data_IF_832991753618
#
_entry.id   IF_832991753618
#
_cell.length_a   1.000
_cell.length_b   1.000
_cell.length_c   1.000
_cell.angle_alpha   90.00
_cell.angle_beta   90.00
_cell.angle_gamma   90.00
#
_symmetry.space_group_name_H-M   'P 1'
#
loop_
_entity.id
_entity.type
_entity.pdbx_description
1 polymer ?
#
# COMPACT_ATOMS: atom_id res chain seq x y z
N UNK A 1 24.75 26.42 -1.15
CA UNK A 1 23.76 26.49 -1.12
C UNK A 1 23.12 27.44 0.22
N UNK A 2 22.56 28.56 0.17
CA UNK A 2 22.19 29.33 0.86
C UNK A 2 21.35 28.27 1.97
N UNK A 3 21.42 28.95 3.20
CA UNK A 3 20.30 28.16 4.33
C UNK A 3 18.98 28.53 4.54
N UNK A 4 19.16 30.20 3.61
CA UNK A 4 17.22 30.42 3.15
C UNK A 4 17.26 29.86 2.27
N UNK A 5 17.70 29.23 1.04
CA UNK A 5 17.09 28.36 0.16
C UNK A 5 16.64 26.88 0.52
N UNK A 6 16.70 26.55 1.86
CA UNK A 6 16.52 25.01 2.14
C UNK A 6 15.00 25.22 2.86
N UNK A 7 14.47 26.19 2.99
CA UNK A 7 13.28 26.18 3.99
C UNK A 7 12.18 27.44 2.92
N UNK A 8 12.02 26.52 1.52
CA UNK A 8 10.72 27.09 0.66
C UNK A 8 9.86 25.84 0.40
N UNK A 9 8.87 27.08 -0.04
CA UNK A 9 7.72 25.24 -0.41
C UNK A 9 8.38 24.04 -1.91
N UNK A 10 8.80 25.11 -2.66
CA UNK A 10 10.07 24.96 -3.88
C UNK A 10 10.81 23.72 -3.54
N UNK A 11 11.54 23.77 -1.77
CA UNK A 11 12.27 22.79 -1.73
C UNK A 11 11.89 21.44 -1.23
N UNK A 12 10.48 21.70 -0.35
CA UNK A 12 9.47 20.62 -0.01
C UNK A 12 9.01 19.62 -1.37
N UNK A 13 8.61 20.20 -2.37
CA UNK A 13 8.24 19.79 -3.56
C UNK A 13 9.47 18.47 -3.96
N UNK A 14 10.48 19.55 -4.23
CA UNK A 14 11.86 18.84 -4.87
C UNK A 14 12.41 17.42 -4.19
N UNK A 15 11.80 17.78 -3.00
CA UNK A 15 12.55 17.08 -1.56
C UNK A 15 11.35 15.63 -2.08
N UNK A 16 10.07 16.12 -1.90
CA UNK A 16 9.07 14.83 -2.21
C UNK A 16 9.14 14.16 -3.48
N UNK A 17 9.50 15.20 -4.83
CA UNK A 17 9.70 13.82 -6.15
C UNK A 17 11.00 13.45 -5.84
N UNK A 18 11.77 14.00 -5.31
CA UNK A 18 13.22 13.07 -5.43
C UNK A 18 12.97 11.64 -4.25
N UNK A 19 12.12 12.04 -3.41
CA UNK A 19 12.00 10.66 -2.37
C UNK A 19 11.04 9.60 -3.05
N UNK A 20 10.49 10.10 -3.86
CA UNK A 20 9.77 9.23 -4.65
C UNK A 20 10.86 8.11 -5.85
N UNK A 21 11.41 9.02 -6.60
CA UNK A 21 12.57 8.60 -7.73
C UNK A 21 13.32 7.85 -6.69
N UNK A 22 13.81 7.72 -5.21
CA UNK A 22 14.93 6.86 -4.51
C UNK A 22 14.06 5.89 -4.20
N UNK A 23 13.01 6.05 -4.06
CA UNK A 23 11.96 5.16 -3.71
C UNK A 23 11.70 4.21 -4.90
N UNK A 24 11.66 4.54 -6.03
CA UNK A 24 11.60 3.73 -7.21
C UNK A 24 13.10 3.18 -7.50
N UNK A 25 13.85 3.90 -7.04
CA UNK A 25 15.25 3.15 -7.45
C UNK A 25 15.76 2.10 -6.42
N UNK A 26 14.74 1.91 -5.34
CA UNK A 26 15.03 0.70 -4.21
C UNK A 26 15.98 1.40 -3.01
N UNK A 27 16.19 2.85 -2.91
CA UNK A 27 17.18 3.09 -1.96
C UNK A 27 16.34 3.82 -1.17
N UNK A 28 15.99 3.09 0.12
CA UNK A 28 14.82 2.99 0.65
C UNK A 28 15.22 4.04 1.92
N UNK A 29 16.15 3.87 2.81
CA UNK A 29 16.79 5.05 3.69
C UNK A 29 17.07 6.18 3.46
N UNK A 30 17.46 6.81 2.33
CA UNK A 30 17.62 7.90 1.28
C UNK A 30 16.40 8.22 1.22
N UNK A 31 15.20 7.23 0.81
CA UNK A 31 13.83 8.05 0.06
C UNK A 31 13.46 8.33 1.95
N UNK A 32 13.51 7.76 2.54
CA UNK A 32 12.96 8.43 3.80
C UNK A 32 13.84 9.32 4.75
N UNK A 33 14.63 9.31 4.63
CA UNK A 33 15.76 10.90 4.85
C UNK A 33 15.21 11.96 4.71
N UNK A 34 14.84 11.90 3.20
CA UNK A 34 14.49 12.68 2.20
C UNK A 34 13.47 13.38 2.44
N UNK A 35 12.13 12.27 2.58
CA UNK A 35 10.63 12.82 2.96
C UNK A 35 10.78 12.85 4.48
N UNK A 36 11.61 12.50 5.31
CA UNK A 36 11.46 12.97 6.83
C UNK A 36 11.94 15.01 7.07
N UNK A 37 12.57 15.48 5.65
CA UNK A 37 13.56 16.41 5.56
C UNK A 37 12.33 17.27 4.79
N UNK A 38 11.87 17.08 3.95
CA UNK A 38 10.62 17.90 3.44
C UNK A 38 9.58 17.48 4.43
N UNK A 39 8.94 16.46 5.38
CA UNK A 39 7.91 16.99 6.61
C UNK A 39 8.39 17.72 7.54
N UNK A 40 9.72 18.05 7.39
CA UNK A 40 10.48 19.33 8.79
C UNK A 40 10.21 20.31 8.21
N UNK A 41 10.80 20.14 7.23
CA UNK A 41 10.35 21.55 5.96
C UNK A 41 9.12 22.13 6.10
N UNK A 42 8.12 21.48 5.61
CA UNK A 42 6.75 21.79 5.29
C UNK A 42 6.20 21.97 6.66
N UNK A 43 6.41 21.61 8.09
CA UNK A 43 6.15 21.88 9.07
C UNK A 43 6.63 22.89 9.28
N UNK A 44 7.49 23.24 9.20
CA UNK A 44 8.79 24.58 10.13
C UNK A 44 8.10 25.82 9.01
N UNK A 45 7.54 25.87 8.03
CA UNK A 45 6.95 27.07 6.95
C UNK A 45 5.51 27.14 7.21
N UNK A 46 4.91 26.25 7.61
CA UNK A 46 3.39 26.36 8.22
C UNK A 46 2.53 25.52 7.22
N UNK A 47 3.12 25.20 6.20
CA UNK A 47 2.34 24.20 4.90
C UNK A 47 1.06 23.86 5.52
N UNK A 48 1.48 23.27 6.65
CA UNK A 48 0.08 22.15 7.00
C UNK A 48 -1.09 23.34 7.60
N UNK A 49 -0.94 24.56 8.08
CA UNK A 49 -1.91 25.24 8.24
C UNK A 49 -2.84 26.04 7.43
N UNK A 50 -4.36 25.58 7.77
CA UNK A 50 -5.41 26.39 6.25
C UNK A 50 -4.71 27.74 6.20
N UNK A 51 -4.26 28.54 6.50
CA UNK A 51 -3.82 30.15 6.09
C UNK A 51 -2.55 29.96 5.39
N UNK A 52 -2.14 28.69 5.27
CA UNK A 52 -0.69 29.10 4.39
C UNK A 52 -0.46 29.37 2.98
N UNK A 53 -1.46 28.72 2.43
CA UNK A 53 -1.53 28.71 0.82
C UNK A 53 -1.95 30.42 0.44
N UNK A 54 -3.06 30.74 1.00
CA UNK A 54 -3.38 31.62 0.31
C UNK A 54 -2.21 33.25 0.85
N UNK A 55 -1.76 32.95 2.47
CA UNK A 55 -0.99 33.92 2.66
C UNK A 55 0.43 33.74 1.70
N UNK A 56 0.97 32.76 1.29
CA UNK A 56 1.98 32.46 0.81
C UNK A 56 2.16 32.98 -0.30
N UNK A 57 1.55 32.51 -1.39
CA UNK A 57 0.70 32.57 -2.79
C UNK A 57 0.68 33.94 -3.53
N UNK A 58 0.74 34.97 -2.78
CA UNK A 58 0.68 36.48 -3.01
C UNK A 58 -0.33 36.60 -3.96
N UNK A 59 -1.57 35.77 -3.81
CA UNK A 59 -2.85 35.83 -4.23
C UNK A 59 -2.93 35.18 -5.32
N UNK A 60 -2.17 34.42 -6.05
CA UNK A 60 -2.04 33.75 -7.34
C UNK A 60 -2.82 32.21 -6.71
N UNK A 61 -4.20 31.73 -6.82
CA UNK A 61 -4.42 30.97 -6.89
C UNK A 61 -4.18 29.39 -7.31
N UNK A 62 -3.66 29.21 -8.69
CA UNK A 62 -2.10 28.39 -8.89
C UNK A 62 -1.73 28.12 -8.10
N UNK A 63 -0.85 28.88 -7.79
CA UNK A 63 0.17 29.19 -6.58
C UNK A 63 -0.57 28.28 -5.19
N UNK A 64 -1.24 28.98 -4.61
CA UNK A 64 -2.13 28.53 -3.80
C UNK A 64 -2.13 26.71 -3.81
N UNK A 65 -3.18 26.36 -4.83
CA UNK A 65 -3.52 24.94 -4.81
C UNK A 65 -2.41 24.51 -5.49
N UNK A 66 -1.21 24.56 -5.87
CA UNK A 66 -0.03 24.18 -5.93
C UNK A 66 0.40 23.40 -4.46
N UNK A 67 0.76 24.53 -3.55
CA UNK A 67 0.90 24.06 -2.10
C UNK A 67 0.14 23.52 -1.28
N UNK A 68 -1.57 23.53 -1.31
CA UNK A 68 -2.30 22.76 -0.82
C UNK A 68 -1.86 21.28 -1.36
N UNK A 69 -1.95 21.06 -2.88
CA UNK A 69 -1.41 19.56 -3.15
C UNK A 69 0.20 18.99 -2.63
N UNK A 70 0.84 19.41 -2.51
CA UNK A 70 2.38 19.45 -2.07
C UNK A 70 2.20 19.20 -0.62
N UNK A 71 1.39 19.60 -0.29
CA UNK A 71 1.00 18.80 1.38
C UNK A 71 0.54 17.84 1.23
N UNK A 72 -0.54 17.27 0.80
CA UNK A 72 -1.26 16.32 0.51
C UNK A 72 -0.88 14.85 -0.18
N UNK A 73 -0.28 15.53 -0.78
CA UNK A 73 1.12 14.46 -1.66
C UNK A 73 2.21 14.17 -0.72
N UNK A 74 2.70 14.68 0.26
CA UNK A 74 3.66 14.76 1.14
C UNK A 74 3.18 13.59 2.37
N UNK A 75 1.69 14.11 2.53
CA UNK A 75 0.99 13.71 3.76
C UNK A 75 0.71 11.68 3.23
N UNK A 76 -0.19 11.55 2.10
CA UNK A 76 -0.27 10.59 1.54
C UNK A 76 0.63 9.66 1.50
N UNK A 77 1.92 10.59 1.21
CA UNK A 77 3.48 9.63 0.96
C UNK A 77 3.99 9.16 2.16
N UNK A 78 4.12 9.66 2.79
CA UNK A 78 4.51 9.58 4.23
C UNK A 78 3.86 8.96 5.34
N UNK A 79 2.66 8.81 5.21
CA UNK A 79 1.44 7.86 5.61
C UNK A 79 1.97 6.45 4.77
N UNK A 80 1.92 6.63 3.54
CA UNK A 80 2.16 4.83 3.00
C UNK A 80 3.19 4.25 3.22
N UNK A 81 4.34 4.97 3.37
CA UNK A 81 5.75 4.89 3.54
C UNK A 81 6.03 3.92 5.16
N UNK A 82 5.17 4.58 5.67
CA UNK A 82 5.07 4.36 7.47
C UNK A 82 4.41 2.96 7.55
N UNK A 83 3.50 2.77 6.99
CA UNK A 83 2.90 1.41 6.22
C UNK A 83 2.94 0.89 5.96
N UNK A 84 4.08 1.10 4.74
CA UNK A 84 4.92 -0.58 4.20
C UNK A 84 6.09 -0.44 5.09
N UNK A 85 6.59 0.14 5.98
CA UNK A 85 7.75 -0.22 6.81
C UNK A 85 7.50 -0.25 8.08
N UNK A 86 6.18 -0.15 8.87
CA UNK A 86 5.47 -0.81 9.48
C UNK A 86 5.60 -0.18 10.96
N UNK A 87 6.08 1.81 10.70
CA UNK A 87 6.31 2.55 11.63
C UNK A 87 5.10 3.03 12.21
N UNK A 88 5.16 3.29 13.35
CA UNK A 88 3.75 3.25 14.48
C UNK A 88 3.14 4.63 14.41
N UNK A 89 3.99 5.52 13.82
CA UNK A 89 3.94 7.16 13.54
C UNK A 89 4.51 7.84 12.41
N UNK A 90 3.89 8.06 11.39
CA UNK A 90 3.61 9.25 10.43
C UNK A 90 4.07 10.51 10.94
N UNK A 91 4.92 11.30 10.47
CA UNK A 91 5.74 12.68 11.13
C UNK A 91 4.41 13.69 10.47
N UNK A 92 3.59 13.14 9.44
CA UNK A 92 2.91 14.19 9.06
C UNK A 92 1.19 14.13 9.72
N UNK A 93 1.04 13.27 10.25
CA UNK A 93 -0.57 12.46 10.68
C UNK A 93 -0.44 12.59 12.40
N UNK A 94 0.59 13.24 13.21
CA UNK A 94 0.64 13.60 14.41
C UNK A 94 0.41 15.29 14.60
N UNK A 95 0.02 15.85 13.21
CA UNK A 95 -0.17 16.98 13.39
C UNK A 95 -1.81 17.97 14.09
N UNK A 96 -1.79 19.14 14.58
CA UNK A 96 -3.05 19.51 15.00
C UNK A 96 -3.97 19.63 14.06
N UNK A 97 -3.24 20.49 12.68
CA UNK A 97 -3.76 21.36 11.72
C UNK A 97 -3.46 20.95 10.25
N UNK A 98 -4.19 20.80 9.73
CA UNK A 98 -4.86 20.55 8.08
C UNK A 98 -4.89 21.12 7.25
N UNK A 99 -4.72 21.81 5.97
CA UNK A 99 -4.90 22.74 4.91
C UNK A 99 -6.38 22.28 4.73
N UNK A 100 -6.69 23.12 3.85
CA UNK A 100 -7.50 23.04 3.22
C UNK A 100 -7.79 21.80 1.82
N UNK A 101 -8.66 20.97 1.71
CA UNK A 101 -8.41 19.87 0.43
C UNK A 101 -7.86 20.63 -1.29
N UNK A 102 -7.53 20.00 -1.73
CA UNK A 102 -7.42 20.10 -3.02
C UNK A 102 -8.37 20.86 -3.91
N UNK A 103 -7.93 21.56 -4.69
CA UNK A 103 -9.62 21.64 -5.54
C UNK A 103 -9.69 21.31 -7.06
N UNK A 104 -10.81 21.12 -7.56
CA UNK A 104 -10.38 22.05 -9.07
C UNK A 104 -9.74 23.08 -9.66
N UNK A 105 -8.93 22.42 -10.39
CA UNK A 105 -8.01 23.35 -11.15
C UNK A 105 -8.50 24.79 -11.60
N UNK A 106 -8.28 25.81 -11.07
CA UNK A 106 -8.74 27.64 -11.49
C UNK A 106 -9.87 27.39 -10.74
N UNK A 107 -10.13 27.35 -9.99
CA UNK A 107 -11.40 27.60 -9.21
C UNK A 107 -11.31 27.71 -7.51
N UNK A 108 -12.00 28.60 -6.93
CA UNK A 108 -12.01 29.28 -6.00
C UNK A 108 -12.42 27.64 -5.15
N UNK A 109 -11.56 26.57 -4.28
CA UNK A 109 -12.26 26.01 -3.82
C UNK A 109 -11.82 25.83 -2.10
N UNK A 110 -12.93 26.20 -0.91
CA UNK A 110 -12.66 26.56 0.19
C UNK A 110 -12.91 25.39 0.86
N UNK A 111 -12.89 24.05 0.67
CA UNK A 111 -13.86 22.97 1.24
C UNK A 111 -12.82 22.08 2.15
N UNK A 112 -13.58 22.30 2.82
CA UNK A 112 -12.65 21.80 4.52
C UNK A 112 -12.68 19.81 4.75
N UNK A 113 -12.14 19.56 5.74
CA UNK A 113 -11.74 18.11 5.58
C UNK A 113 -12.99 17.02 6.41
N UNK A 114 -13.61 18.35 7.22
CA UNK A 114 -14.19 18.45 8.04
C UNK A 114 -15.88 18.33 7.28
N UNK A 115 -16.14 18.96 6.37
CA UNK A 115 -16.90 19.15 5.25
C UNK A 115 -17.24 18.06 4.18
N UNK A 116 -15.63 17.54 3.58
CA UNK A 116 -15.82 16.44 2.93
C UNK A 116 -16.41 15.01 3.94
N UNK A 117 -15.65 14.56 5.17
CA UNK A 117 -16.09 13.34 6.28
C UNK A 117 -17.85 13.47 6.14
N UNK A 118 -18.43 14.78 6.40
CA UNK A 118 -19.91 14.94 7.02
C UNK A 118 -20.70 14.81 5.31
N UNK A 119 -20.13 14.51 4.45
CA UNK A 119 -20.43 14.45 2.74
C UNK A 119 -21.27 13.40 3.47
N UNK A 120 -21.63 12.40 3.65
CA UNK A 120 -22.66 11.26 3.87
C UNK A 120 -23.63 11.33 4.44
N UNK A 121 -23.61 12.70 5.29
CA UNK A 121 -25.08 13.09 6.36
C UNK A 121 -25.52 14.12 5.14
N UNK A 122 -25.17 14.30 4.15
CA UNK A 122 -25.74 14.98 3.10
C UNK A 122 -27.28 14.94 2.66
N UNK A 123 -28.51 15.78 3.16
CA UNK A 123 -29.95 15.53 2.45
C UNK A 123 -29.66 16.09 1.09
N UNK A 124 -28.90 16.31 0.52
CA UNK A 124 -28.61 17.11 -1.03
C UNK A 124 -28.36 16.27 -1.86
N UNK A 125 -28.29 16.61 -3.04
CA UNK A 125 -28.42 15.80 -4.12
C UNK A 125 -26.39 15.61 -3.87
N UNK A 126 -25.47 14.34 -4.24
CA UNK A 126 -24.16 14.29 -3.76
C UNK A 126 -23.28 15.18 -4.17
N UNK A 127 -22.95 15.70 -3.47
CA UNK A 127 -21.51 16.69 -4.30
C UNK A 127 -20.44 16.09 -4.74
N UNK A 128 -20.12 16.46 -6.04
CA UNK A 128 -18.82 16.01 -6.79
C UNK A 128 -17.88 16.39 -5.87
N UNK A 129 -16.64 15.45 -5.15
CA UNK A 129 -15.02 16.15 -4.55
C UNK A 129 -14.50 15.69 -5.69
N UNK A 130 -13.27 16.44 -6.17
CA UNK A 130 -12.40 16.14 -6.91
C UNK A 130 -11.64 14.52 -6.03
N UNK A 131 -11.15 14.01 -6.92
CA UNK A 131 -10.70 12.55 -6.72
C UNK A 131 -9.71 12.43 -6.16
N UNK A 132 -8.68 13.73 -5.98
CA UNK A 132 -7.66 13.91 -4.59
C UNK A 132 -8.33 13.98 -3.55
N UNK A 133 -9.02 14.10 -3.01
CA UNK A 133 -9.98 14.15 -1.76
C UNK A 133 -10.11 12.60 -1.39
N UNK A 134 -10.71 12.03 -2.22
CA UNK A 134 -10.94 10.13 -2.30
C UNK A 134 -9.72 9.72 -1.65
N UNK A 135 -8.16 10.23 -1.94
CA UNK A 135 -6.81 9.71 -2.03
C UNK A 135 -6.66 10.12 -0.73
N UNK A 136 -6.79 11.29 -0.25
CA UNK A 136 -6.33 11.31 1.04
C UNK A 136 -6.98 11.26 2.00
N UNK A 137 -8.46 10.53 1.95
CA UNK A 137 -9.51 9.98 2.63
C UNK A 137 -8.76 8.47 3.18
N UNK A 138 -8.21 8.01 1.76
CA UNK A 138 -8.00 6.49 1.93
C UNK A 138 -6.62 6.41 2.90
N UNK A 139 -5.73 7.33 2.40
CA UNK A 139 -4.36 7.41 3.45
C UNK A 139 -4.57 7.78 4.99
N UNK A 140 -5.67 8.34 4.88
CA UNK A 140 -6.24 8.73 6.47
C UNK A 140 -6.72 7.64 7.34
N UNK A 141 -7.80 6.68 6.44
CA UNK A 141 -8.08 5.31 7.05
C UNK A 141 -6.51 4.13 7.00
N UNK A 142 -5.43 4.27 6.30
CA UNK A 142 -3.93 3.71 6.58
C UNK A 142 -3.93 4.45 7.86
N UNK A 143 -3.38 5.48 8.33
CA UNK A 143 -2.69 6.36 9.33
C UNK A 143 -3.61 5.49 10.67
N UNK A 144 -5.57 5.11 10.56
CA UNK A 144 -5.86 5.15 11.76
C UNK A 144 -5.15 3.05 11.92
N UNK A 145 -4.71 2.90 10.90
CA UNK A 145 -4.81 1.04 11.42
C UNK A 145 -3.05 1.44 11.55
N UNK A 146 -2.34 2.31 11.42
CA UNK A 146 -0.71 1.99 12.38
C UNK A 146 -0.85 2.77 13.90
N UNK A 147 -2.26 3.34 13.98
CA UNK A 147 -1.97 3.98 15.48
C UNK A 147 -2.65 2.21 16.05
N UNK A 148 -3.01 1.38 15.43
CA UNK A 148 -3.50 0.25 16.25
C UNK A 148 -2.45 0.18 16.67
N UNK A 149 -2.47 -0.24 18.26
CA UNK A 149 -1.32 -0.80 19.39
C UNK A 149 -1.38 -2.33 19.05
N UNK A 150 -0.19 -2.50 18.61
CA UNK A 150 0.26 -4.20 18.30
C UNK A 150 0.64 -4.81 19.99
N UNK A 151 1.00 -4.05 20.83
CA UNK A 151 1.86 -4.70 22.25
C UNK A 151 1.11 -4.20 23.03
N UNK A 152 -0.59 -3.72 23.69
CA UNK A 152 -1.56 -3.34 24.71
C UNK A 152 -2.90 -4.13 23.24
N UNK A 153 -3.70 -4.47 24.20
CA UNK A 153 -5.28 -5.20 24.02
C UNK A 153 -5.63 -4.05 23.18
N UNK A 154 -5.46 -4.22 21.83
CA UNK A 154 -6.07 -3.47 20.31
C UNK A 154 -7.66 -4.00 20.88
N UNK A 155 -8.69 -3.47 21.40
CA UNK A 155 -10.05 -3.57 21.30
C UNK A 155 -10.23 -4.02 19.99
N UNK A 156 -11.20 -4.75 19.99
CA UNK A 156 -11.69 -5.46 18.97
C UNK A 156 -12.11 -4.43 18.27
N UNK A 157 -13.04 -3.44 18.75
CA UNK A 157 -13.78 -2.31 18.40
C UNK A 157 -13.08 -1.83 17.31
N UNK A 158 -11.63 -1.15 18.12
CA UNK A 158 -11.33 -0.37 17.30
C UNK A 158 -10.68 -0.99 15.99
N UNK A 159 -10.25 -2.37 15.55
CA UNK A 159 -10.24 -3.07 14.54
C UNK A 159 -11.56 -2.82 13.66
N UNK A 160 -12.88 -3.19 13.97
CA UNK A 160 -14.06 -3.21 13.40
C UNK A 160 -14.13 -1.66 13.07
N UNK A 161 -14.04 -0.37 13.99
CA UNK A 161 -14.55 0.81 13.42
C UNK A 161 -13.61 1.17 12.76
N UNK A 162 -12.36 0.78 11.86
CA UNK A 162 -11.31 0.99 10.84
C UNK A 162 -12.13 -0.36 9.96
N UNK A 163 -12.33 -1.06 10.03
CA UNK A 163 -12.59 -1.82 9.13
C UNK A 163 -14.56 -1.80 8.39
N UNK A 164 -15.35 -0.67 9.24
CA UNK A 164 -16.14 -0.03 9.05
C UNK A 164 -16.19 0.91 8.24
N UNK A 165 -14.75 1.72 8.25
CA UNK A 165 -14.25 2.78 7.68
C UNK A 165 -14.06 2.93 6.19
N UNK A 166 -13.35 1.79 6.02
CA UNK A 166 -13.06 0.49 4.64
C UNK A 166 -14.19 0.15 4.13
N UNK A 167 -15.21 -0.08 4.58
CA UNK A 167 -16.14 -0.85 3.80
C UNK A 167 -17.16 0.29 3.23
N UNK A 168 -17.09 1.46 4.25
CA UNK A 168 -18.05 2.58 4.21
C UNK A 168 -17.30 3.03 2.80
N UNK A 169 -16.05 3.86 2.91
CA UNK A 169 -15.12 4.18 2.12
C UNK A 169 -15.53 3.27 0.40
N UNK A 170 -15.96 2.49 0.35
CA UNK A 170 -16.00 1.69 -0.94
C UNK A 170 -17.86 1.81 -1.03
N UNK A 171 -18.35 1.73 -0.21
CA UNK A 171 -20.22 1.93 -0.65
C UNK A 171 -20.69 3.59 -0.69
N UNK A 172 -19.71 4.44 -0.27
CA UNK A 172 -20.08 5.91 0.00
C UNK A 172 -19.35 6.91 -1.73
N UNK A 173 -17.90 6.17 -1.54
CA UNK A 173 -17.00 6.44 -2.35
C UNK A 173 -17.72 6.49 -3.94
N UNK A 174 -16.56 7.17 -4.90
CA UNK A 174 -16.72 6.54 -6.07
C UNK A 174 -16.21 4.93 -6.72
N UNK A 175 -17.10 4.62 -7.65
CA UNK A 175 -16.66 3.48 -8.42
C UNK A 175 -14.91 3.26 -9.11
N UNK A 176 -14.92 1.61 -8.85
CA UNK A 176 -13.45 1.46 -9.45
C UNK A 176 -13.86 1.86 -10.97
N UNK A 177 -15.35 1.38 -11.59
CA UNK A 177 -15.00 1.65 -13.03
C UNK A 177 -15.20 3.34 -13.41
N UNK A 178 -14.99 4.22 -12.27
CA UNK A 178 -14.66 5.64 -12.50
C UNK A 178 -13.59 6.23 -12.36
N UNK A 179 -12.58 5.47 -12.86
CA UNK A 179 -10.93 5.62 -12.88
C UNK A 179 -10.74 5.53 -14.20
N UNK A 180 -11.67 5.12 -15.26
CA UNK A 180 -11.42 5.55 -16.75
C UNK A 180 -12.02 6.03 -17.23
N UNK A 181 -11.99 7.23 -18.07
CA UNK A 181 -13.12 8.20 -18.70
C UNK A 181 -13.72 7.68 -19.78
N UNK A 182 -14.18 7.50 -20.74
CA UNK A 182 -14.99 7.62 -22.10
C UNK A 182 -14.19 7.35 -23.18
N UNK A 183 -12.57 8.25 -22.84
CA UNK A 183 -11.89 8.23 -23.97
C UNK A 183 -10.63 7.32 -23.43
N UNK A 184 -11.10 6.77 -22.23
CA UNK A 184 -9.54 5.69 -21.85
C UNK A 184 -8.75 5.91 -21.22
N UNK A 185 -8.82 7.69 -20.90
CA UNK A 185 -7.83 7.84 -19.49
C UNK A 185 -8.03 7.45 -18.38
N UNK A 186 -6.95 7.51 -17.10
CA UNK A 186 -7.14 7.13 -16.11
C UNK A 186 -6.91 8.06 -15.22
N UNK A 187 -7.89 8.34 -14.09
CA UNK A 187 -7.65 9.29 -13.01
C UNK A 187 -7.04 8.48 -12.24
N UNK A 188 -5.46 8.90 -12.60
CA UNK A 188 -4.14 8.26 -11.88
C UNK A 188 -4.91 8.59 -10.09
N UNK A 189 -5.14 9.87 -9.74
CA UNK A 189 -5.75 9.82 -7.87
C UNK A 189 -6.29 9.31 -7.56
N UNK A 190 -7.39 8.87 -8.77
CA UNK A 190 -9.13 7.79 -8.26
C UNK A 190 -8.25 6.27 -7.76
N UNK A 191 -7.38 5.97 -8.84
CA UNK A 191 -6.63 4.73 -9.14
C UNK A 191 -5.82 4.52 -7.47
N UNK A 192 -5.46 5.44 -7.61
CA UNK A 192 -4.48 5.69 -6.48
C UNK A 192 -5.59 5.50 -4.99
N UNK A 193 -6.51 6.33 -4.92
CA UNK A 193 -7.64 5.94 -3.78
C UNK A 193 -7.72 4.60 -3.58
N UNK A 194 -7.68 4.04 -4.60
CA UNK A 194 -8.48 2.86 -4.52
C UNK A 194 -7.55 1.40 -4.29
N UNK A 195 -6.20 1.69 -5.36
CA UNK A 195 -5.27 0.78 -4.86
C UNK A 195 -4.82 0.65 -2.89
N UNK A 196 -4.76 2.40 -2.73
CA UNK A 196 -4.72 2.59 -1.54
C UNK A 196 -5.44 1.77 -0.28
N UNK A 197 -7.04 1.67 -0.46
CA UNK A 197 -7.83 1.24 -0.02
C UNK A 197 -7.61 -0.50 0.25
N UNK A 198 -7.31 -0.99 -1.25
CA UNK A 198 -7.07 -2.42 -0.76
C UNK A 198 -5.88 -2.41 -0.31
N UNK A 199 -5.20 -1.71 0.06
CA UNK A 199 -3.68 -1.81 0.55
C UNK A 199 -3.96 -1.66 2.19
N UNK A 200 -4.74 -0.51 2.62
CA UNK A 200 -5.27 -0.60 3.76
C UNK A 200 -6.26 -1.89 4.20
N UNK A 201 -6.86 -2.23 3.49
CA UNK A 201 -7.08 -3.64 3.67
C UNK A 201 -6.40 -5.09 4.21
N UNK A 202 -5.54 -4.96 3.29
CA UNK A 202 -4.71 -6.01 3.72
C UNK A 202 -3.36 -5.44 5.01
N UNK A 203 -3.13 -4.34 5.59
CA UNK A 203 -2.43 -3.84 6.33
C UNK A 203 -3.32 -4.38 7.78
N UNK A 204 -5.19 -4.25 7.45
CA UNK A 204 -5.67 -4.40 8.63
C UNK A 204 -5.87 -5.78 8.82
N UNK A 205 -5.97 -6.36 7.85
CA UNK A 205 -6.83 -8.48 7.89
C UNK A 205 -5.67 -9.52 7.76
N UNK A 206 -4.26 -8.88 6.79
CA UNK A 206 -3.33 -9.78 7.05
C UNK A 206 -2.76 -10.69 8.22
N UNK A 207 -2.49 -9.27 8.62
CA UNK A 207 -2.07 -9.91 10.36
C UNK A 207 -2.92 -10.75 11.66
N UNK A 208 -4.02 -10.53 11.03
CA UNK A 208 -5.43 -10.99 11.80
C UNK A 208 -5.92 -12.49 11.18
N UNK A 209 -5.23 -12.69 10.28
CA UNK A 209 -5.89 -13.80 9.20
C UNK A 209 -5.30 -15.25 9.75
N UNK A 210 -5.91 -16.53 9.02
CA UNK A 210 -5.01 -17.79 9.08
C UNK A 210 -4.32 -17.58 8.05
N UNK A 211 -3.39 -16.69 7.08
CA UNK A 211 -2.36 -16.98 6.45
C UNK A 211 -1.38 -17.14 7.01
N UNK A 212 -0.38 -18.23 6.52
CA UNK A 212 1.11 -17.54 7.11
C UNK A 212 1.84 -16.77 7.24
N UNK A 213 1.98 -16.36 8.01
CA UNK A 213 2.57 -15.09 8.33
C UNK A 213 3.98 -15.02 8.14
N UNK A 214 4.63 -15.59 7.49
CA UNK A 214 6.16 -16.06 7.07
C UNK A 214 6.04 -16.66 5.66
N UNK A 215 7.20 -16.76 4.96
CA UNK A 215 7.34 -17.69 3.85
C UNK A 215 7.70 -18.98 4.48
N UNK A 216 6.57 -19.86 3.96
CA UNK A 216 6.82 -21.44 3.97
C UNK A 216 7.92 -22.26 4.04
N UNK A 217 9.19 -22.54 4.54
CA UNK A 217 10.06 -23.43 4.00
C UNK A 217 9.17 -24.75 3.62
N UNK A 218 10.17 -25.63 2.18
CA UNK A 218 9.88 -26.87 1.83
C UNK A 218 9.25 -27.61 2.80
N UNK A 219 9.81 -27.79 4.20
CA UNK A 219 9.30 -28.60 4.84
C UNK A 219 8.32 -28.18 5.67
N UNK A 220 8.08 -27.09 6.09
CA UNK A 220 6.48 -26.24 6.40
C UNK A 220 5.30 -26.48 5.38
N UNK A 221 5.48 -26.50 3.85
CA UNK A 221 4.44 -26.88 3.20
C UNK A 221 4.29 -28.26 3.21
N UNK A 222 5.48 -29.47 3.51
CA UNK A 222 4.90 -30.37 3.41
C UNK A 222 3.90 -31.23 5.11
N UNK A 223 4.13 -29.96 5.78
CA UNK A 223 3.22 -30.86 7.17
C UNK A 223 1.80 -29.61 6.93
N UNK A 224 2.09 -28.89 5.87
CA UNK A 224 0.63 -27.66 6.06
C UNK A 224 -0.73 -28.60 6.28
N UNK A 225 -1.07 -30.17 6.06
CA UNK A 225 -2.14 -30.54 6.42
C UNK A 225 -2.91 -30.51 7.94
N UNK A 226 -1.76 -30.59 8.85
CA UNK A 226 -2.01 -30.28 10.08
C UNK A 226 -2.22 -29.07 10.81
N UNK A 227 -1.59 -28.29 10.29
CA UNK A 227 -2.02 -26.62 11.31
C UNK A 227 -3.44 -25.97 10.29
N UNK A 228 -3.55 -25.90 9.19
CA UNK A 228 -5.08 -25.36 9.09
C UNK A 228 -6.28 -25.84 9.07
N UNK A 229 -6.13 -26.99 10.39
CA UNK A 229 -7.19 -27.28 11.12
C UNK A 229 -7.50 -27.46 12.20
N UNK A 230 -5.66 -26.46 13.04
CA UNK A 230 -6.09 -26.33 14.81
C UNK A 230 -6.17 -25.11 15.12
N UNK A 231 -6.37 -24.09 14.15
CA UNK A 231 -5.41 -22.61 14.00
C UNK A 231 -7.07 -21.78 13.41
N UNK A 232 -7.74 -22.41 12.99
CA UNK A 232 -8.62 -20.88 12.47
C UNK A 232 -9.52 -21.00 13.02
N UNK A 233 -10.28 -19.92 14.12
CA UNK A 233 -11.21 -18.98 14.84
C UNK A 233 -12.04 -18.44 13.80
N UNK A 234 -13.53 -18.56 13.28
CA UNK A 234 -13.93 -17.80 12.78
C UNK A 234 -13.40 -15.97 12.55
N UNK A 235 -13.40 -15.60 13.59
CA UNK A 235 -12.68 -14.24 13.81
C UNK A 235 -11.50 -14.34 12.46
N UNK A 236 -10.68 -15.12 12.70
CA UNK A 236 -9.48 -15.51 11.76
C UNK A 236 -9.96 -15.89 10.64
N UNK A 237 -10.80 -16.59 9.88
CA UNK A 237 -11.28 -16.63 8.88
C UNK A 237 -12.16 -15.79 8.34
N UNK A 238 -12.48 -14.25 8.76
CA UNK A 238 -13.20 -13.28 7.93
C UNK A 238 -12.61 -12.98 7.60
N UNK A 239 -11.06 -12.59 8.74
CA UNK A 239 -9.49 -11.41 8.10
C UNK A 239 -8.82 -12.16 6.82
N UNK A 240 -9.36 -13.54 6.69
CA UNK A 240 -8.15 -14.79 5.65
C UNK A 240 -9.15 -13.80 4.66
N UNK A 241 -10.20 -14.26 4.37
CA UNK A 241 -11.40 -14.01 3.23
C UNK A 241 -10.92 -12.49 3.03
N UNK A 242 -10.99 -11.24 3.68
CA UNK A 242 -11.08 -10.22 3.45
C UNK A 242 -9.68 -9.76 2.56
N UNK A 243 -8.19 -10.21 2.93
CA UNK A 243 -7.18 -10.08 2.68
C UNK A 243 -7.24 -10.87 1.29
N UNK A 244 -7.43 -11.98 0.83
CA UNK A 244 -7.48 -12.35 -0.14
C UNK A 244 -8.20 -11.86 -1.43
N UNK A 245 -9.89 -11.09 -0.86
CA UNK A 245 -10.59 -10.46 -1.91
C UNK A 245 -9.97 -9.26 -2.33
N UNK A 246 -8.99 -8.25 -0.98
CA UNK A 246 -8.10 -6.74 -1.08
C UNK A 246 -7.14 -7.12 -2.31
N UNK A 247 -6.76 -8.56 -1.78
CA UNK A 247 -5.43 -9.11 -3.06
C UNK A 247 -5.72 -9.58 -4.76
N UNK A 248 -7.16 -10.30 -4.91
CA UNK A 248 -7.72 -10.38 -6.18
C UNK A 248 -8.34 -8.63 -6.88
N UNK A 249 -8.37 -8.22 -6.06
CA UNK A 249 -8.94 -6.49 -6.38
C UNK A 249 -7.42 -5.78 -7.17
N UNK A 250 -6.56 -5.66 -6.13
CA UNK A 250 -5.21 -5.34 -6.67
C UNK A 250 -4.63 -5.98 -7.81
N UNK A 251 -4.89 -7.24 -8.01
CA UNK A 251 -4.59 -8.12 -9.33
C UNK A 251 -5.90 -7.86 -10.34
N UNK A 252 -6.80 -7.57 -10.21
CA UNK A 252 -7.93 -6.76 -11.14
C UNK A 252 -7.55 -5.58 -11.70
N UNK A 253 -7.17 -4.52 -10.49
CA UNK A 253 -6.53 -3.45 -10.93
C UNK A 253 -5.43 -3.20 -11.87
N UNK A 254 -4.94 -4.06 -11.89
CA UNK A 254 -3.33 -4.39 -12.84
C UNK A 254 -3.88 -4.90 -13.96
N UNK A 255 -4.92 -5.34 -14.04
CA UNK A 255 -5.70 -5.68 -15.63
C UNK A 255 -6.45 -4.76 -15.93
N UNK A 256 -6.43 -3.39 -15.60
CA UNK A 256 -7.02 -2.73 -16.11
C UNK A 256 -6.22 -2.19 -17.53
N UNK A 257 -7.23 -1.92 -18.62
CA UNK A 257 -6.65 -2.10 -20.41
C UNK A 257 -5.66 -0.64 -20.44
N UNK A 258 -4.73 -0.35 -19.62
CA UNK A 258 -4.32 1.39 -19.13
C UNK A 258 -2.60 1.03 -19.32
N UNK A 259 -1.57 1.71 -19.91
CA UNK A 259 -0.52 1.84 -19.81
C UNK A 259 -0.14 1.64 -18.16
N UNK A 260 0.32 0.57 -17.67
CA UNK A 260 1.24 0.24 -16.52
C UNK A 260 2.60 1.68 -16.22
N UNK A 261 3.09 1.93 -17.05
CA UNK A 261 4.16 2.62 -17.52
C UNK A 261 3.51 4.26 -17.28
N UNK A 262 2.33 4.79 -16.82
CA UNK A 262 1.70 6.07 -16.08
C UNK A 262 1.54 5.96 -15.01
N UNK A 263 1.74 4.95 -13.74
CA UNK A 263 1.40 4.94 -12.24
C UNK A 263 2.63 5.46 -11.42
N UNK A 264 2.22 5.74 -10.76
CA UNK A 264 3.45 5.86 -9.57
C UNK A 264 3.82 4.73 -9.21
N UNK A 265 5.18 4.69 -8.85
CA UNK A 265 6.01 3.86 -8.51
C UNK A 265 6.08 3.28 -7.68
N UNK A 266 5.07 3.99 -6.66
CA UNK A 266 4.31 3.07 -5.20
C UNK A 266 3.20 2.34 -5.56
N UNK A 267 2.29 2.13 -6.48
CA UNK A 267 1.88 0.89 -7.17
C UNK A 267 2.28 -0.33 -6.87
N UNK A 268 3.90 -0.22 -7.18
CA UNK A 268 4.74 -1.56 -7.04
C UNK A 268 4.24 -2.36 -5.93
N UNK A 269 4.19 -1.16 -4.70
CA UNK A 269 4.47 -1.67 -3.11
C UNK A 269 2.82 -2.68 -3.19
N UNK A 270 1.61 -2.21 -3.74
CA UNK A 270 0.40 -2.17 -3.85
C UNK A 270 0.45 -3.98 -4.86
N UNK A 271 0.78 -3.98 -5.84
CA UNK A 271 1.02 -5.25 -6.44
C UNK A 271 2.00 -6.25 -5.50
N UNK A 272 2.84 -6.21 -4.82
CA UNK A 272 3.54 -6.87 -4.16
C UNK A 272 3.18 -7.56 -2.61
N UNK A 273 2.18 -6.18 -1.73
CA UNK A 273 1.16 -7.03 -1.22
C UNK A 273 0.42 -7.91 -1.46
N UNK A 274 -0.25 -7.23 -2.75
CA UNK A 274 -1.37 -8.64 -3.38
C UNK A 274 -0.88 -10.13 -3.60
N UNK A 275 0.62 -10.21 -4.42
CA UNK A 275 0.89 -11.14 -4.77
C UNK A 275 1.71 -11.79 -3.71
N UNK A 276 1.90 -11.13 -2.21
CA UNK A 276 2.53 -11.74 -1.51
C UNK A 276 0.68 -12.59 -0.49
N UNK A 277 0.25 -11.95 -0.73
CA UNK A 277 -1.21 -12.51 0.14
C UNK A 277 -2.03 -13.81 -0.92
N UNK A 278 -1.55 -13.59 -2.15
CA UNK A 278 -1.98 -14.96 -3.03
C UNK A 278 -1.23 -15.88 -3.13
N UNK A 279 0.30 -15.51 -2.27
CA UNK A 279 1.26 -16.93 -2.25
C UNK A 279 0.80 -17.51 -0.58
N UNK A 280 0.31 -16.56 0.27
CA UNK A 280 0.60 -17.23 1.81
C UNK A 280 -0.87 -18.17 1.42
N UNK A 281 -2.31 -17.45 0.81
CA UNK A 281 -3.01 -18.58 0.23
C UNK A 281 -3.02 -19.48 -0.43
N UNK A 282 -2.28 -19.46 -1.27
CA UNK A 282 -1.84 -20.53 -2.22
C UNK A 282 -1.26 -22.03 -1.36
N UNK A 283 -0.75 -21.64 -0.38
CA UNK A 283 0.05 -22.50 0.91
C UNK A 283 -1.05 -23.17 1.19
N UNK A 284 -2.26 -21.85 1.86
CA UNK A 284 -3.34 -22.99 3.06
C UNK A 284 -4.56 -23.74 1.61
N UNK A 285 -4.14 -23.42 0.58
CA UNK A 285 -5.35 -24.35 -0.40
C UNK A 285 -4.37 -25.43 -1.53
N UNK A 286 -3.22 -25.52 -0.41
CA UNK A 286 -2.19 -26.96 -1.76
C UNK A 286 -2.89 -27.72 -2.37
N UNK A 287 -3.71 -27.91 -1.11
CA UNK A 287 -4.68 -29.84 -1.44
C UNK A 287 -5.79 -29.59 -2.27
N UNK A 288 -6.92 -28.35 -2.84
CA UNK A 288 -7.24 -27.49 -3.58
C UNK A 288 -7.09 -27.16 -4.67
N UNK A 289 -6.75 -28.11 -5.75
CA UNK A 289 -6.54 -27.90 -7.56
C UNK A 289 -7.06 -26.50 -7.74
N UNK A 290 -7.94 -25.96 -7.85
CA UNK A 290 -8.92 -25.44 -8.26
C UNK A 290 -8.79 -24.06 -7.88
N UNK A 291 -8.70 -23.95 -6.81
CA UNK A 291 -8.49 -22.72 -5.71
C UNK A 291 -6.71 -22.48 -5.74
N UNK A 292 -5.86 -23.40 -5.96
CA UNK A 292 -4.75 -23.06 -6.43
C UNK A 292 -4.03 -22.39 -7.77
N UNK A 293 -5.35 -22.71 -8.42
CA UNK A 293 -4.94 -22.59 -10.11
C UNK A 293 -5.25 -21.23 -9.74
N UNK A 294 -6.37 -20.81 -9.41
CA UNK A 294 -6.88 -19.53 -8.96
C UNK A 294 -5.84 -18.28 -8.17
N UNK A 295 -5.17 -18.61 -7.19
CA UNK A 295 -3.79 -17.88 -6.73
C UNK A 295 -2.71 -17.92 -7.59
N UNK A 296 -1.98 -19.10 -8.28
CA UNK A 296 -1.66 -18.73 -9.20
C UNK A 296 -1.66 -17.88 -10.69
N UNK A 297 -3.13 -17.59 -10.94
CA UNK A 297 -3.82 -16.91 -11.93
C UNK A 297 -3.38 -15.64 -11.40
N UNK A 298 -3.52 -15.29 -10.52
CA UNK A 298 -3.41 -14.07 -9.84
C UNK A 298 -1.71 -13.73 -9.81
N UNK A 299 -1.13 -14.87 -9.47
CA UNK A 299 0.08 -14.41 -9.11
C UNK A 299 1.30 -13.77 -10.54
N UNK A 300 0.85 -14.81 -11.43
CA UNK A 300 1.22 -14.58 -12.86
C UNK A 300 0.90 -13.27 -12.95
N UNK A 301 -1.14 -12.91 -12.75
CA UNK A 301 -0.79 -11.46 -13.54
C UNK A 301 0.21 -10.47 -12.99
N UNK A 302 0.06 -10.24 -11.18
CA UNK A 302 0.74 -9.19 -10.82
C UNK A 302 2.13 -9.26 -10.90
N UNK A 303 2.79 -10.75 -11.25
CA UNK A 303 4.30 -10.94 -11.95
C UNK A 303 4.73 -10.23 -13.08
N UNK A 304 3.88 -10.38 -13.95
CA UNK A 304 3.62 -9.97 -15.21
C UNK A 304 3.49 -8.56 -14.98
N UNK A 305 2.90 -7.54 -14.08
CA UNK A 305 2.85 -6.35 -14.18
C UNK A 305 3.96 -5.75 -13.75
N UNK A 306 4.11 -6.74 -12.63
CA UNK A 306 6.01 -5.90 -11.87
C UNK A 306 7.13 -6.24 -12.85
N UNK A 307 6.56 -7.24 -13.12
CA UNK A 307 8.05 -7.31 -14.77
C UNK A 307 8.07 -6.26 -15.20
N UNK A 308 7.13 -5.91 -15.99
CA UNK A 308 6.60 -4.65 -17.23
C UNK A 308 7.24 -3.36 -16.04
N UNK A 309 6.67 -2.83 -15.11
CA UNK A 309 7.39 -1.58 -14.59
C UNK A 309 8.68 -2.07 -14.16
N UNK A 310 9.56 -3.53 -13.88
CA UNK A 310 10.56 -3.60 -14.24
C UNK A 310 11.79 -3.22 -14.90
N UNK A 311 10.87 -2.74 -16.28
CA UNK A 311 12.14 -2.51 -17.15
C UNK A 311 12.09 -0.66 -16.71
N UNK A 312 11.31 -0.23 -16.21
CA UNK A 312 12.21 1.43 -15.80
C UNK A 312 12.38 1.13 -13.67
N UNK A 313 11.68 0.77 -13.01
CA UNK A 313 11.48 1.07 -11.96
C UNK A 313 12.47 -0.12 -10.97
N UNK A 314 13.43 -0.16 -10.40
CA UNK A 314 15.07 -1.18 -10.05
C UNK A 314 13.89 -1.54 -8.36
N UNK A 315 12.89 -0.79 -8.07
CA UNK A 315 12.13 -1.69 -6.83
C UNK A 315 10.86 -3.02 -7.49
N UNK A 316 10.76 -2.19 -8.49
CA UNK A 316 9.58 -3.35 -9.05
C UNK A 316 10.60 -4.76 -9.66
N UNK A 317 11.79 -4.54 -10.22
CA UNK A 317 12.78 -5.45 -10.67
C UNK A 317 13.27 -6.55 -9.78
N UNK A 318 13.40 -6.03 -8.64
CA UNK A 318 14.00 -6.45 -7.37
C UNK A 318 12.76 -7.68 -6.41
N UNK A 319 11.84 -6.37 -6.73
CA UNK A 319 10.52 -7.42 -6.18
C UNK A 319 10.29 -8.70 -6.69
N UNK A 320 10.11 -8.93 -8.63
CA UNK A 320 9.69 -9.79 -9.19
C UNK A 320 11.18 -10.98 -8.86
N UNK A 321 12.27 -10.74 -8.64
CA UNK A 321 13.07 -11.75 -8.45
C UNK A 321 13.00 -12.54 -7.09
N UNK A 322 12.44 -11.55 -6.24
CA UNK A 322 12.12 -12.13 -4.78
C UNK A 322 11.02 -12.97 -4.66
N UNK A 323 9.81 -12.32 -5.63
CA UNK A 323 8.25 -13.67 -5.49
C UNK A 323 8.64 -14.32 -6.36
N UNK A 324 9.04 -14.10 -7.40
CA UNK A 324 9.34 -15.65 -8.67
C UNK A 324 10.16 -16.84 -7.74
N UNK A 325 10.76 -16.49 -6.89
CA UNK A 325 12.04 -17.45 -6.09
C UNK A 325 10.94 -18.44 -5.40
N UNK A 326 10.35 -17.46 -4.58
CA UNK A 326 8.74 -18.19 -3.95
C UNK A 326 8.08 -18.88 -4.68
N UNK A 327 7.58 -18.52 -5.66
CA UNK A 327 6.23 -18.95 -6.44
C UNK A 327 7.11 -19.83 -7.54
N UNK A 328 8.55 -20.57 -7.48
CA UNK A 328 8.93 -21.31 -7.78
C UNK A 328 8.93 -22.22 -6.68
N UNK A 329 9.10 -22.35 -5.32
CA UNK A 329 8.88 -23.44 -4.03
C UNK A 329 7.32 -23.64 -4.41
N UNK A 330 6.06 -23.08 -4.60
CA UNK A 330 4.75 -23.10 -4.22
C UNK A 330 3.63 -24.01 -5.21
N UNK A 331 4.51 -23.18 -6.48
CA UNK A 331 3.93 -23.83 -7.60
C UNK A 331 5.06 -24.85 -8.71
N UNK A 332 6.22 -24.87 -8.22
CA UNK A 332 6.53 -25.75 -8.96
C UNK A 332 7.27 -26.79 -8.65
N UNK A 333 8.05 -26.91 -7.47
CA UNK A 333 8.89 -27.96 -6.66
C UNK A 333 7.95 -29.22 -6.30
N UNK A 334 8.21 -30.34 -7.24
CA UNK A 334 7.91 -31.68 -7.22
C UNK A 334 7.67 -32.39 -5.49
N UNK A 335 8.39 -31.70 -4.73
CA UNK A 335 8.40 -32.38 -3.74
C UNK A 335 6.96 -31.78 -3.11
N UNK A 336 6.49 -30.36 -3.66
CA UNK A 336 5.21 -29.96 -2.82
C UNK A 336 4.24 -30.82 -3.86
N UNK A 337 4.18 -30.70 -4.93
CA UNK A 337 3.51 -31.24 -5.88
C UNK A 337 3.23 -32.74 -5.67
N UNK A 338 4.51 -34.36 -5.16
CA UNK A 338 4.02 -35.34 -5.47
C UNK A 338 3.87 -35.70 -3.76
N UNK A 339 3.79 -35.37 -3.30
CA UNK A 339 3.55 -35.37 -1.71
C UNK A 339 2.42 -35.99 -1.22
N UNK A 340 1.51 -37.14 -1.86
CA UNK A 340 1.71 -38.43 -1.30
C UNK A 340 3.02 -39.10 -0.83
N UNK A 341 3.08 -39.17 0.62
CA UNK A 341 3.93 -40.55 1.00
C UNK A 341 5.60 -40.52 0.43
N UNK A 342 6.30 -40.07 1.65
CA UNK A 342 7.52 -39.98 2.40
C UNK A 342 8.50 -39.05 2.92
N UNK A 343 9.22 -38.88 4.21
CA UNK A 343 9.45 -38.16 4.64
C UNK A 343 11.50 -37.92 4.08
N UNK A 344 11.53 -36.81 3.07
CA UNK A 344 13.08 -36.67 2.93
C UNK A 344 13.84 -35.09 2.95
N UNK A 345 15.27 -35.05 3.28
CA UNK A 345 15.52 -33.97 3.67
C UNK A 345 15.43 -32.76 2.62
N UNK A 346 15.59 -31.81 2.91
CA UNK A 346 15.59 -30.42 2.35
C UNK A 346 17.23 -29.91 1.90
N UNK A 347 16.84 -29.45 0.41
CA UNK A 347 18.40 -29.07 0.36
C UNK A 347 18.87 -27.35 0.50
N UNK A 348 19.93 -26.87 1.35
CA UNK A 348 20.44 -26.30 1.41
C UNK A 348 20.19 -24.65 1.31
N UNK A 349 19.95 -24.58 0.26
CA UNK A 349 19.45 -23.38 -0.76
C UNK A 349 18.24 -22.29 0.14
N UNK A 350 17.49 -23.33 0.57
CA UNK A 350 16.34 -22.87 0.94
C UNK A 350 15.93 -22.64 2.58
N UNK A 351 17.04 -22.78 3.29
CA UNK A 351 16.97 -22.29 4.52
C UNK A 351 16.87 -20.53 4.72
N UNK A 352 17.70 -19.81 3.97
CA UNK A 352 17.77 -18.36 3.61
C UNK A 352 16.40 -17.60 3.58
N UNK A 353 15.09 -18.29 3.64
CA UNK A 353 13.96 -17.69 3.17
C UNK A 353 13.02 -17.94 3.97
N UNK A 354 13.00 -18.98 5.29
CA UNK A 354 11.95 -19.16 6.19
C UNK A 354 11.74 -18.35 8.01
N UNK A 355 13.00 -17.56 7.58
CA UNK A 355 12.90 -16.78 8.35
C UNK A 355 12.26 -15.20 8.10
N UNK A 356 12.01 -14.89 6.92
CA UNK A 356 11.17 -13.45 6.26
C UNK A 356 9.72 -13.45 6.91
N UNK A 357 9.24 -12.50 7.46
CA UNK A 357 8.07 -11.84 7.60
C UNK A 357 7.60 -11.66 6.36
N UNK A 358 6.35 -11.85 5.68
CA UNK A 358 5.49 -11.43 4.57
C UNK A 358 5.73 -9.93 4.65
N UNK A 359 5.45 -9.43 5.35
CA UNK A 359 5.46 -7.93 5.70
C UNK A 359 6.78 -7.33 6.00
N UNK A 360 7.88 -7.94 6.25
CA UNK A 360 9.15 -7.21 6.05
C UNK A 360 9.70 -7.35 4.90
N UNK A 361 9.26 -7.97 3.77
CA UNK A 361 9.87 -7.84 2.24
C UNK A 361 10.07 -5.92 1.54
N UNK A 362 9.91 -5.22 2.86
CA UNK A 362 9.63 -4.16 1.99
C UNK A 362 10.14 -3.18 3.25
N UNK A 363 11.25 -4.03 4.47
CA UNK A 363 12.00 -3.20 5.20
C UNK A 363 13.39 -3.48 4.56
N UNK A 364 14.30 -1.90 4.99
CA UNK A 364 15.50 -1.68 4.42
C UNK A 364 16.66 -2.70 4.30
N UNK A 365 16.44 -3.60 5.86
CA UNK A 365 17.97 -4.28 6.60
C UNK A 365 17.47 -5.74 6.08
N UNK A 366 16.79 -6.40 5.37
CA UNK A 366 17.03 -8.06 5.32
C UNK A 366 16.92 -8.77 4.03
N UNK A 367 16.90 -7.63 2.69
CA UNK A 367 17.52 -8.36 1.22
C UNK A 367 18.49 -7.99 1.20
N UNK A 368 19.80 -7.14 1.70
CA UNK A 368 20.89 -7.10 1.16
C UNK A 368 21.84 -7.93 2.42
N UNK A 369 21.54 -8.73 3.20
CA UNK A 369 22.27 -9.47 3.97
C UNK A 369 22.28 -10.97 3.71
N UNK A 370 20.92 -11.40 2.98
CA UNK A 370 20.71 -13.07 3.24
C UNK A 370 20.95 -13.82 1.78
N UNK A 371 20.87 -12.99 0.87
CA UNK A 371 20.39 -13.67 -0.61
C UNK A 371 21.34 -13.22 -1.49
N UNK A 372 22.54 -12.67 -1.22
CA UNK A 372 23.72 -12.26 -2.62
C UNK A 372 25.19 -12.45 -1.96
N UNK A 373 25.63 -13.20 -0.90
CA UNK A 373 26.65 -13.50 -0.52
C UNK A 373 26.66 -15.66 -0.35
N UNK A 374 26.55 -16.11 -1.29
CA UNK A 374 26.17 -17.51 -1.97
C UNK A 374 26.78 -18.03 -3.14
#
# INVERSE_FOLDING_TARGET
MNPIDETQASSVQALLLYAIVLHALHRTNEAEDCLGRAANIARHIGMNDPAFASNAAGGNLEVEESYRRTWWELHTTDIYVAALHRRVAPSTAMLRTMPQLPGLSGQYHNQSLQSFENRVFALGPRVQYPSACYKIEASRIISRILSLDPTHATHISDVEAVDHAIASWRLYGPSEQTCVDSHGDVDESLFQAHYLMLCASIFLHFPRSALPPRVPSAGDIACARAQAVEISSPAAAHHTAKAIAASTAIANLAALPFPLDRHSPFFVCGLVLGTVVQLAAATLHLHDPSQLQRHRDHVVLMLGALGHLGERWTVARIAVACLKAISQVIFVDPTVTTMSQQPHAIPAQFENFSNIDWLDMFTPDEIQGTVWNG
#
